data_IF_662911232293
#
_entry.id   IF_662911232293
#
_cell.length_a   1.000
_cell.length_b   1.000
_cell.length_c   1.000
_cell.angle_alpha   90.00
_cell.angle_beta   90.00
_cell.angle_gamma   90.00
#
_symmetry.space_group_name_H-M   'P 1'
#
loop_
_entity.id
_entity.type
_entity.pdbx_description
1 polymer ?
#
# COMPACT_ATOMS: atom_id res chain seq x y z
N UNK A 1 8.53 1.07 -11.36
CA UNK A 1 8.87 1.59 -9.77
C UNK A 1 9.80 0.11 -9.17
N UNK A 2 9.61 -0.86 -9.39
CA UNK A 2 11.13 -1.80 -8.97
C UNK A 2 11.07 -2.11 -7.51
N UNK A 3 9.77 -2.40 -7.03
CA UNK A 3 9.20 -3.16 -5.69
C UNK A 3 8.86 -4.57 -6.10
N UNK A 4 8.81 -5.01 -7.15
CA UNK A 4 8.25 -6.79 -7.45
C UNK A 4 8.39 -7.52 -6.38
N UNK A 5 10.11 -7.63 -6.35
CA UNK A 5 10.35 -8.64 -5.86
C UNK A 5 10.48 -8.39 -4.01
N UNK A 6 10.41 -7.24 -3.89
CA UNK A 6 9.88 -6.66 -2.14
C UNK A 6 8.49 -7.12 -1.56
N UNK A 7 7.53 -6.90 -2.60
CA UNK A 7 5.94 -7.17 -2.77
C UNK A 7 6.01 -9.13 -2.81
N UNK A 8 6.76 -9.92 -3.86
CA UNK A 8 6.64 -11.25 -3.79
C UNK A 8 7.50 -12.09 -2.54
N UNK A 9 8.68 -11.33 -1.69
CA UNK A 9 8.88 -11.62 -0.59
C UNK A 9 8.32 -11.37 0.72
N UNK A 10 7.43 -10.36 0.71
CA UNK A 10 6.48 -10.16 1.92
C UNK A 10 5.04 -10.46 1.61
N UNK A 11 4.60 -11.42 0.38
CA UNK A 11 3.28 -11.77 0.24
C UNK A 11 3.08 -13.26 0.29
N UNK A 12 2.13 -13.67 0.18
CA UNK A 12 1.91 -15.37 0.52
C UNK A 12 1.26 -14.84 -0.81
N UNK A 13 1.83 -16.17 -1.82
CA UNK A 13 1.15 -16.37 -3.77
C UNK A 13 0.87 -18.07 -2.94
N UNK A 14 0.93 -19.04 -2.55
CA UNK A 14 0.57 -20.45 -2.28
C UNK A 14 -0.82 -20.97 -1.17
N UNK A 15 -1.81 -19.94 -1.45
CA UNK A 15 -2.79 -20.41 -0.39
C UNK A 15 -3.48 -21.35 -0.33
N UNK A 16 -3.70 -22.22 0.48
CA UNK A 16 -4.24 -23.29 0.57
C UNK A 16 -5.70 -22.67 1.00
N UNK A 17 -7.15 -22.85 0.29
CA UNK A 17 -8.04 -22.66 0.56
C UNK A 17 -9.03 -24.03 1.30
N UNK A 18 -9.32 -23.84 2.59
CA UNK A 18 -10.17 -24.94 2.92
C UNK A 18 -11.48 -24.61 2.68
N UNK A 19 -12.38 -25.67 1.89
CA UNK A 19 -13.62 -25.82 1.09
C UNK A 19 -14.77 -25.97 2.53
N UNK A 20 -15.67 -25.66 3.00
CA UNK A 20 -16.56 -26.33 3.38
C UNK A 20 -18.13 -25.79 2.09
N UNK A 21 -19.18 -27.08 2.50
CA UNK A 21 -20.54 -27.19 1.75
C UNK A 21 -21.68 -26.90 3.47
N UNK A 22 -22.11 -25.72 3.86
CA UNK A 22 -22.63 -25.57 4.95
C UNK A 22 -21.70 -25.50 6.11
N UNK A 23 -21.95 -26.75 7.17
CA UNK A 23 -20.70 -27.03 7.97
C UNK A 23 -20.22 -28.02 7.36
N UNK A 24 -20.21 -29.05 6.43
CA UNK A 24 -19.71 -29.86 5.99
C UNK A 24 -18.19 -29.71 5.66
N UNK A 25 -17.05 -30.52 5.81
CA UNK A 25 -15.69 -29.70 5.05
C UNK A 25 -15.82 -30.82 3.93
N UNK A 26 -15.57 -29.80 3.02
CA UNK A 26 -15.26 -30.71 1.90
C UNK A 26 -13.82 -31.12 1.38
N UNK A 27 -13.06 -30.26 1.59
CA UNK A 27 -11.69 -30.81 2.06
C UNK A 27 -10.80 -29.29 1.41
N UNK A 28 -9.56 -29.32 1.77
CA UNK A 28 -8.41 -28.69 1.34
C UNK A 28 -7.72 -28.60 -0.62
N UNK A 29 -7.87 -27.20 -1.27
CA UNK A 29 -7.86 -26.90 -2.36
C UNK A 29 -6.74 -26.11 -2.20
N UNK A 30 -5.64 -26.27 -3.01
CA UNK A 30 -4.69 -25.07 -3.49
C UNK A 30 -5.24 -24.80 -4.83
N UNK A 31 -5.39 -22.93 -4.49
CA UNK A 31 -5.42 -22.98 -6.16
C UNK A 31 -4.38 -22.51 -7.73
N UNK A 32 -5.49 -23.34 -8.76
CA UNK A 32 -4.57 -23.25 -9.55
C UNK A 32 -4.43 -22.45 -10.18
N UNK A 33 -3.16 -22.48 -11.00
CA UNK A 33 -2.28 -21.39 -11.58
C UNK A 33 -2.07 -21.55 -12.81
N UNK A 34 -2.64 -21.07 -13.45
CA UNK A 34 -2.78 -20.94 -15.13
C UNK A 34 -1.58 -20.06 -15.50
N UNK A 35 -1.04 -20.84 -15.69
CA UNK A 35 1.02 -20.31 -16.48
C UNK A 35 0.51 -19.40 -17.58
N UNK A 36 0.51 -18.32 -17.80
CA UNK A 36 0.26 -17.00 -19.06
C UNK A 36 1.44 -16.80 -18.91
N UNK A 37 1.90 -17.02 -20.37
CA UNK A 37 3.27 -16.51 -20.81
C UNK A 37 4.00 -14.86 -20.99
N UNK A 38 2.33 -14.40 -20.73
CA UNK A 38 2.41 -13.13 -21.42
C UNK A 38 2.41 -11.81 -19.92
N UNK A 39 2.49 -13.08 -18.75
CA UNK A 39 2.91 -11.94 -17.53
C UNK A 39 4.28 -12.49 -16.82
N UNK A 40 4.49 -11.67 -15.99
CA UNK A 40 5.74 -11.75 -15.24
C UNK A 40 5.29 -12.20 -13.99
N UNK A 41 3.66 -12.12 -13.28
CA UNK A 41 3.15 -12.50 -12.08
C UNK A 41 1.87 -13.11 -12.13
N UNK A 42 2.34 -14.66 -12.54
CA UNK A 42 1.70 -15.58 -13.29
C UNK A 42 0.16 -15.80 -11.41
N UNK A 43 0.43 -15.54 -10.76
CA UNK A 43 0.00 -15.56 -9.72
C UNK A 43 -0.63 -14.74 -8.39
N UNK A 44 -1.67 -14.27 -8.12
CA UNK A 44 -2.19 -13.45 -7.41
C UNK A 44 -1.06 -13.46 -6.47
N UNK A 45 -0.71 -12.60 -5.73
CA UNK A 45 -0.76 -12.33 -4.42
C UNK A 45 -1.19 -12.01 -3.36
N UNK A 46 -1.35 -12.43 -2.14
CA UNK A 46 -1.92 -12.01 -0.96
C UNK A 46 -0.94 -11.20 -0.19
N UNK A 47 -1.21 -9.76 -0.13
CA UNK A 47 -0.80 -8.95 0.73
C UNK A 47 -1.47 -7.97 2.07
N UNK A 48 -1.29 -7.91 3.28
CA UNK A 48 -1.87 -7.41 4.25
C UNK A 48 -1.29 -5.73 3.66
N UNK A 49 -2.51 -4.72 3.43
CA UNK A 49 -2.12 -3.23 3.44
C UNK A 49 -1.05 -2.44 3.89
N UNK A 50 -0.96 -3.02 5.71
CA UNK A 50 -0.09 -2.23 6.48
C UNK A 50 1.23 -2.56 5.66
N UNK A 51 1.79 -3.49 4.79
CA UNK A 51 2.47 -3.85 4.66
C UNK A 51 3.32 -3.56 3.19
N UNK A 52 2.36 -3.76 2.26
CA UNK A 52 2.37 -2.40 1.18
C UNK A 52 2.85 -0.92 1.46
N UNK A 53 1.97 -0.18 2.54
CA UNK A 53 2.27 1.19 3.17
C UNK A 53 4.10 1.03 3.12
N UNK A 54 4.42 0.01 3.77
CA UNK A 54 5.41 -0.34 4.54
C UNK A 54 6.56 -0.09 3.32
N UNK A 55 6.18 -0.88 3.02
CA UNK A 55 7.42 -0.79 1.71
C UNK A 55 7.22 0.43 0.81
N UNK A 56 6.67 1.18 0.33
CA UNK A 56 6.14 2.48 -0.37
C UNK A 56 6.80 3.25 0.65
N UNK A 57 6.45 3.66 1.69
CA UNK A 57 7.30 4.84 2.86
C UNK A 57 8.59 4.51 2.46
N UNK A 58 9.37 2.91 3.34
CA UNK A 58 10.42 2.90 3.02
C UNK A 58 11.19 3.29 1.54
N UNK A 59 10.20 2.75 0.41
CA UNK A 59 10.93 3.47 -0.90
C UNK A 59 11.32 5.29 -1.29
N UNK A 60 9.88 5.61 -0.38
CA UNK A 60 9.60 7.29 -0.25
C UNK A 60 11.14 7.42 0.37
N UNK A 61 11.51 7.05 1.64
CA UNK A 61 12.94 7.50 2.03
C UNK A 61 13.72 7.38 1.35
N UNK A 62 14.00 6.61 0.50
CA UNK A 62 15.23 6.49 -0.51
C UNK A 62 15.54 7.74 -1.32
N UNK A 63 14.36 8.60 -1.69
CA UNK A 63 14.12 9.39 -2.30
C UNK A 63 14.00 11.35 -1.27
N UNK A 64 14.51 11.10 -0.55
CA UNK A 64 14.22 11.70 0.85
C UNK A 64 12.97 12.11 1.07
N UNK A 65 11.76 11.68 1.07
CA UNK A 65 10.75 11.99 1.41
C UNK A 65 10.44 11.01 2.67
N UNK A 66 9.71 11.67 3.68
CA UNK A 66 9.21 11.36 4.68
C UNK A 66 7.86 11.18 5.01
N UNK A 67 6.84 10.46 4.84
CA UNK A 67 5.89 10.67 5.79
C UNK A 67 5.10 11.10 6.76
N UNK A 68 4.95 12.33 6.75
CA UNK A 68 3.98 12.27 8.73
C UNK A 68 2.87 11.39 8.91
N UNK A 69 2.65 10.58 9.55
CA UNK A 69 1.25 9.99 10.85
C UNK A 69 0.72 10.83 11.79
N UNK A 70 -0.09 10.72 11.31
CA UNK A 70 -0.69 11.16 13.10
C UNK A 70 -1.45 12.65 13.17
N UNK A 71 -1.12 13.53 11.35
CA UNK A 71 -1.26 14.68 11.37
C UNK A 71 -2.54 14.49 10.64
N UNK A 72 -3.29 15.50 11.09
CA UNK A 72 -4.35 16.29 10.38
C UNK A 72 -4.29 17.58 9.19
N UNK A 73 -5.01 17.50 8.35
CA UNK A 73 -4.85 18.98 7.42
C UNK A 73 -5.79 19.74 8.06
N UNK A 74 -6.12 20.81 8.98
CA UNK A 74 -6.84 21.46 9.54
C UNK A 74 -7.41 22.83 8.42
N UNK A 75 -7.19 22.95 7.64
CA UNK A 75 -6.65 24.22 6.69
C UNK A 75 -6.13 23.93 5.43
N UNK A 76 -7.05 24.70 4.38
CA UNK A 76 -6.15 24.78 3.00
C UNK A 76 -6.18 26.17 2.08
N UNK A 77 -5.53 26.58 1.62
CA UNK A 77 -5.38 27.58 0.95
C UNK A 77 -4.51 27.87 -0.67
N UNK A 78 -4.72 27.66 -1.67
CA UNK A 78 -4.54 27.85 -2.87
C UNK A 78 -4.23 29.19 -3.85
N UNK A 79 -3.59 29.11 -4.66
CA UNK A 79 -3.68 30.03 -5.42
C UNK A 79 -2.20 29.77 -6.37
N UNK A 80 -2.91 30.51 -7.95
CA UNK A 80 -2.67 29.36 -8.55
C UNK A 80 -1.72 28.45 -9.43
N UNK A 81 -0.21 29.08 -8.39
CA UNK A 81 0.70 28.34 -8.56
C UNK A 81 1.08 27.24 -6.92
N UNK A 82 1.01 27.78 -6.34
CA UNK A 82 1.06 27.20 -5.17
C UNK A 82 0.00 26.80 -4.06
N UNK A 83 0.40 26.52 -2.98
CA UNK A 83 -0.29 26.13 -1.76
C UNK A 83 0.09 27.02 -0.52
N UNK A 84 -0.52 28.17 0.03
CA UNK A 84 -0.21 29.68 0.82
C UNK A 84 -0.30 29.01 2.20
N UNK A 85 -1.16 28.49 2.35
CA UNK A 85 -1.46 27.86 3.69
C UNK A 85 -2.15 26.76 4.29
N UNK A 86 -1.50 25.60 5.18
CA UNK A 86 -1.80 24.95 5.95
C UNK A 86 -2.07 24.88 7.03
N UNK A 87 -2.77 24.49 7.63
CA UNK A 87 -2.94 24.53 8.75
C UNK A 87 -2.89 22.77 9.37
N UNK A 88 -1.37 22.54 10.25
CA UNK A 88 -1.84 21.24 10.96
C UNK A 88 -2.01 20.70 12.59
N UNK A 89 -2.94 20.14 12.49
CA UNK A 89 -2.72 19.68 13.81
C UNK A 89 -1.61 18.45 14.31
N UNK A 90 -0.71 19.15 15.09
CA UNK A 90 0.14 18.26 15.54
C UNK A 90 0.16 18.03 16.69
N UNK A 91 0.76 16.96 17.96
CA UNK A 91 0.68 16.78 19.46
C UNK A 91 2.20 16.68 19.39
N UNK A 92 3.04 17.33 18.30
CA UNK A 92 4.37 17.18 18.49
C UNK A 92 4.94 17.80 17.68
N UNK A 93 5.73 18.94 17.22
CA UNK A 93 6.61 19.67 16.25
C UNK A 93 6.60 19.73 14.95
N UNK A 94 6.52 20.96 14.54
CA UNK A 94 6.83 21.33 13.33
C UNK A 94 7.28 20.72 11.92
N UNK A 95 7.44 20.88 10.95
CA UNK A 95 8.18 20.80 9.42
C UNK A 95 6.47 21.20 8.22
N UNK A 96 6.85 22.08 7.41
CA UNK A 96 6.62 22.19 6.42
C UNK A 96 5.94 20.97 5.67
N UNK A 97 4.90 20.95 5.76
CA UNK A 97 4.37 19.63 4.50
C UNK A 97 3.37 19.51 3.06
N UNK A 98 3.82 19.04 2.03
CA UNK A 98 2.97 19.67 0.44
C UNK A 98 1.52 18.79 0.60
N UNK A 99 0.51 19.29 0.34
CA UNK A 99 -0.76 18.44 -0.38
C UNK A 99 -0.88 18.13 -1.40
N UNK A 100 -0.90 16.44 -1.77
CA UNK A 100 -0.92 16.27 -3.45
C UNK A 100 -2.44 15.49 -3.82
N UNK A 101 -3.56 16.79 -3.97
CA UNK A 101 -4.42 16.69 -4.37
C UNK A 101 -4.78 15.99 -5.41
N UNK A 102 -5.43 14.61 -5.33
CA UNK A 102 -5.67 13.97 -7.33
C UNK A 102 -7.18 14.93 -7.79
N UNK A 103 -6.57 16.15 -9.23
CA UNK A 103 -7.79 16.15 -9.69
C UNK A 103 -8.66 15.34 -10.84
#
# INVERSE_FOLDING_TARGET
>A
MGLAEAFAEAGISDLVIRQYNGTELIGDIKREVFLRPDTRFPQGLILPQWKVEDILRTKLRTFGIEVETGTELTSFGQDGDYIIKQRICQSFRKRPAYVCHKT
#
